data_IF_804117816682
#
_entry.id   IF_804117816682
#
_cell.length_a   1.000
_cell.length_b   1.000
_cell.length_c   1.000
_cell.angle_alpha   90.00
_cell.angle_beta   90.00
_cell.angle_gamma   90.00
#
_symmetry.space_group_name_H-M   'P 1'
#
loop_
_entity.id
_entity.type
_entity.pdbx_description
1 polymer ?
#
# COMPACT_ATOMS: atom_id res chain seq x y z
N UNK A 1 -28.23 -12.30 -29.93
CA UNK A 1 -27.06 -12.95 -29.51
C UNK A 1 -26.25 -11.50 -28.84
N UNK A 2 -26.18 -11.59 -27.82
CA UNK A 2 -25.71 -10.43 -27.22
C UNK A 2 -23.51 -10.74 -26.84
N UNK A 3 -23.25 -9.82 -27.87
CA UNK A 3 -21.68 -9.68 -28.08
C UNK A 3 -21.07 -9.40 -26.67
N UNK A 4 -20.36 -9.68 -25.89
CA UNK A 4 -19.78 -9.90 -24.74
C UNK A 4 -18.33 -8.91 -25.13
N UNK A 5 -18.03 -8.16 -25.38
CA UNK A 5 -16.81 -7.47 -25.78
C UNK A 5 -15.63 -6.86 -24.17
N UNK A 6 -14.78 -7.21 -24.01
CA UNK A 6 -14.03 -6.79 -22.89
C UNK A 6 -14.05 -5.10 -23.04
N UNK A 7 -13.81 -4.48 -21.59
CA UNK A 7 -13.65 -3.42 -21.63
C UNK A 7 -11.58 -3.27 -22.40
N UNK A 8 -11.73 -1.83 -22.68
CA UNK A 8 -10.77 -1.06 -23.36
C UNK A 8 -9.63 -1.01 -21.77
N UNK A 9 -8.75 -2.09 -22.27
CA UNK A 9 -7.20 -1.98 -21.77
C UNK A 9 -7.52 -3.43 -20.42
N UNK A 10 -8.30 -3.91 -21.04
CA UNK A 10 -8.76 -4.88 -19.72
C UNK A 10 -7.95 -6.21 -20.19
N UNK A 11 -6.95 -6.30 -20.97
CA UNK A 11 -6.24 -7.40 -21.42
C UNK A 11 -4.82 -7.35 -20.83
N UNK A 12 -3.98 -7.78 -20.34
CA UNK A 12 -2.62 -7.86 -20.40
C UNK A 12 -1.91 -8.34 -21.32
N UNK A 13 -0.63 -7.80 -22.42
CA UNK A 13 -0.69 -8.27 -23.54
C UNK A 13 0.97 -8.60 -23.12
N UNK A 14 1.43 -9.82 -24.02
CA UNK A 14 3.30 -9.81 -23.81
C UNK A 14 4.13 -8.36 -24.33
N UNK A 15 4.69 -8.17 -23.92
CA UNK A 15 5.48 -7.14 -23.85
C UNK A 15 7.09 -7.10 -24.45
N UNK A 16 7.83 -6.71 -24.64
CA UNK A 16 9.21 -6.55 -25.39
C UNK A 16 10.03 -7.38 -24.22
N UNK A 17 10.84 -8.24 -24.37
CA UNK A 17 12.10 -9.17 -23.97
C UNK A 17 13.26 -8.65 -23.91
N UNK A 18 13.80 -8.28 -22.62
CA UNK A 18 15.11 -7.52 -22.97
C UNK A 18 16.26 -8.32 -22.48
N UNK A 19 17.41 -8.84 -23.60
CA UNK A 19 18.54 -9.53 -22.53
C UNK A 19 19.72 -8.82 -22.10
N UNK A 20 19.97 -8.82 -21.00
CA UNK A 20 21.38 -8.47 -20.23
C UNK A 20 22.69 -9.20 -20.65
N UNK A 21 22.01 -10.67 -21.42
CA UNK A 21 23.45 -11.93 -21.14
C UNK A 21 24.06 -12.40 -20.37
N UNK A 22 23.25 -12.47 -19.22
CA UNK A 22 23.88 -13.26 -17.85
C UNK A 22 24.41 -14.89 -17.90
N UNK A 23 25.28 -14.82 -17.41
CA UNK A 23 25.88 -16.26 -16.93
C UNK A 23 24.31 -17.15 -16.43
N UNK A 24 24.53 -18.49 -16.45
CA UNK A 24 23.40 -19.19 -16.55
C UNK A 24 22.91 -19.29 -14.89
N UNK A 25 24.40 -19.28 -14.07
CA UNK A 25 24.16 -19.09 -12.11
C UNK A 25 23.98 -17.70 -11.72
N UNK A 26 23.78 -16.68 -12.29
CA UNK A 26 23.53 -15.56 -12.10
C UNK A 26 22.17 -14.80 -12.68
N UNK A 27 21.33 -15.57 -12.84
CA UNK A 27 20.04 -14.94 -13.87
C UNK A 27 19.25 -14.69 -13.22
N UNK A 28 18.98 -13.49 -13.18
CA UNK A 28 17.11 -12.99 -12.73
C UNK A 28 16.30 -12.60 -13.43
N UNK A 29 15.00 -13.19 -13.88
CA UNK A 29 13.76 -13.14 -14.78
C UNK A 29 13.10 -12.09 -14.13
N UNK A 30 12.88 -10.73 -14.65
CA UNK A 30 12.58 -9.83 -14.51
C UNK A 30 11.04 -9.71 -15.29
N UNK A 31 9.55 -9.87 -14.93
CA UNK A 31 8.45 -9.63 -15.53
C UNK A 31 7.91 -8.37 -14.94
N UNK A 32 7.59 -7.38 -15.77
CA UNK A 32 7.35 -5.82 -15.32
C UNK A 32 5.93 -5.18 -16.03
N UNK A 33 4.69 -5.37 -15.21
CA UNK A 33 3.55 -4.11 -15.68
C UNK A 33 3.90 -3.02 -15.92
N UNK A 34 3.69 -2.63 -16.97
CA UNK A 34 3.58 -1.67 -18.00
C UNK A 34 2.33 -0.84 -18.50
N UNK A 35 1.68 0.52 -18.46
CA UNK A 35 1.19 1.05 -18.91
C UNK A 35 1.17 2.55 -19.12
N UNK A 36 0.68 3.14 -20.41
CA UNK A 36 1.10 4.30 -20.69
C UNK A 36 0.07 5.08 -21.03
N UNK A 37 -0.90 6.08 -20.58
CA UNK A 37 -2.27 6.39 -20.73
C UNK A 37 -2.16 7.22 -21.86
N UNK A 38 -1.23 7.76 -22.13
CA UNK A 38 -1.06 8.46 -23.78
C UNK A 38 -1.03 7.57 -24.70
N UNK A 39 -1.27 6.75 -24.71
CA UNK A 39 -0.86 5.92 -25.86
C UNK A 39 -2.18 5.28 -26.22
N UNK A 40 -3.23 5.04 -25.25
CA UNK A 40 -4.66 4.07 -25.51
C UNK A 40 -4.55 2.43 -26.03
N UNK A 41 -3.60 2.26 -24.91
CA UNK A 41 -3.54 0.74 -25.55
C UNK A 41 -3.32 -0.16 -24.32
N UNK A 42 -3.81 -1.59 -24.70
CA UNK A 42 -3.63 -2.50 -23.74
C UNK A 42 -2.26 -2.11 -23.03
N UNK A 43 -2.68 -2.29 -21.58
CA UNK A 43 -1.21 -2.63 -20.82
C UNK A 43 -0.44 -3.80 -21.00
N UNK A 44 1.00 -4.00 -20.90
CA UNK A 44 1.35 -5.72 -21.27
C UNK A 44 2.88 -5.48 -20.33
N UNK A 45 3.13 -6.87 -20.57
CA UNK A 45 4.08 -7.31 -19.25
C UNK A 45 5.72 -7.27 -20.31
N UNK A 46 6.80 -6.39 -19.94
CA UNK A 46 7.89 -6.18 -20.30
C UNK A 46 8.97 -7.46 -19.60
N UNK A 47 9.54 -8.19 -20.10
CA UNK A 47 10.54 -8.85 -19.31
C UNK A 47 12.01 -8.80 -19.43
N UNK A 48 13.00 -8.78 -18.81
CA UNK A 48 14.37 -8.31 -18.64
C UNK A 48 14.75 -9.54 -18.17
N UNK A 49 15.79 -10.12 -18.84
CA UNK A 49 16.74 -11.36 -18.07
C UNK A 49 18.39 -10.49 -17.58
N UNK A 50 18.01 -10.79 -16.71
CA UNK A 50 19.30 -9.56 -16.24
C UNK A 50 20.17 -10.52 -15.54
N UNK A 51 21.65 -10.01 -15.62
CA UNK A 51 22.78 -10.61 -14.15
C UNK A 51 22.54 -9.70 -13.03
N UNK A 52 21.98 -11.14 -11.98
CA UNK A 52 22.14 -10.19 -10.45
C UNK A 52 23.50 -9.54 -9.97
N UNK A 53 24.68 -9.64 -10.25
CA UNK A 53 25.87 -9.07 -9.72
C UNK A 53 25.47 -7.73 -10.23
N UNK A 54 24.86 -7.23 -11.38
CA UNK A 54 25.24 -5.68 -11.58
C UNK A 54 24.33 -4.33 -10.59
N UNK A 55 23.82 -5.20 -9.78
CA UNK A 55 22.43 -4.46 -8.63
C UNK A 55 22.74 -4.67 -7.43
N UNK A 56 22.13 -4.63 -6.69
CA UNK A 56 22.19 -4.64 -4.86
C UNK A 56 21.14 -5.60 -5.06
N UNK A 57 20.84 -6.38 -3.58
CA UNK A 57 20.24 -7.39 -3.00
C UNK A 57 18.40 -7.10 -2.70
N UNK A 58 18.15 -5.39 -3.32
CA UNK A 58 16.60 -5.52 -2.75
C UNK A 58 15.92 -4.98 -4.00
N UNK A 59 15.05 -5.53 -4.23
CA UNK A 59 13.82 -5.49 -4.97
C UNK A 59 13.70 -4.09 -5.82
N UNK A 60 14.06 -2.97 -5.20
CA UNK A 60 14.19 -1.38 -5.87
C UNK A 60 15.35 -1.69 -6.36
N UNK A 61 16.27 -2.11 -6.02
CA UNK A 61 17.93 -1.76 -6.93
C UNK A 61 17.51 -2.47 -8.16
N UNK A 62 17.20 -3.70 -8.30
CA UNK A 62 16.33 -3.89 -9.81
C UNK A 62 16.09 -2.94 -10.81
N UNK A 63 14.92 -2.53 -9.86
CA UNK A 63 14.20 -1.32 -10.84
C UNK A 63 14.74 -0.15 -11.52
N UNK A 64 16.24 0.21 -10.17
CA UNK A 64 16.98 1.43 -10.37
C UNK A 64 17.74 0.74 -11.63
N UNK A 65 18.48 -0.30 -11.37
CA UNK A 65 19.69 -0.82 -12.42
C UNK A 65 18.34 -0.77 -13.99
N UNK A 66 17.36 -1.16 -14.60
CA UNK A 66 16.64 -1.56 -15.32
C UNK A 66 16.50 -0.01 -15.82
N UNK A 67 15.59 1.29 -15.09
CA UNK A 67 15.90 2.26 -15.35
C UNK A 67 16.67 3.46 -15.76
N UNK A 68 17.35 2.85 -15.48
CA UNK A 68 18.85 3.73 -15.89
C UNK A 68 20.09 3.22 -16.53
N UNK A 69 19.64 1.89 -17.07
CA UNK A 69 20.88 1.36 -17.91
C UNK A 69 19.49 0.35 -19.22
N UNK A 70 18.89 0.21 -19.01
CA UNK A 70 18.25 -0.46 -20.22
C UNK A 70 16.84 -0.02 -20.76
N UNK A 71 15.63 0.96 -20.06
CA UNK A 71 14.63 1.86 -20.24
C UNK A 71 14.23 2.39 -19.35
N UNK A 72 15.07 3.60 -19.84
CA UNK A 72 14.40 5.32 -18.86
C UNK A 72 13.01 5.46 -18.63
N UNK A 73 12.05 4.95 -19.56
CA UNK A 73 10.73 5.12 -19.55
C UNK A 73 10.10 4.53 -18.30
N UNK A 74 10.68 3.31 -17.84
CA UNK A 74 10.22 2.91 -16.71
C UNK A 74 9.61 3.61 -15.31
N UNK A 75 8.40 3.84 -15.21
CA UNK A 75 7.80 4.57 -14.04
C UNK A 75 7.57 3.70 -12.75
N UNK A 76 7.83 3.85 -11.57
CA UNK A 76 7.79 3.66 -10.51
C UNK A 76 8.47 4.96 -9.29
N UNK A 77 7.29 4.89 -8.17
CA UNK A 77 7.59 6.00 -6.94
C UNK A 77 8.65 5.35 -5.99
N UNK A 78 9.21 5.83 -5.61
CA UNK A 78 10.85 5.86 -4.34
C UNK A 78 11.31 6.94 -3.56
N UNK A 79 11.77 6.93 -2.53
CA UNK A 79 12.10 8.21 -1.65
C UNK A 79 13.00 7.25 -1.03
N UNK A 80 13.10 7.25 0.66
CA UNK A 80 13.85 6.80 1.34
C UNK A 80 14.52 5.82 1.56
N UNK A 81 14.47 4.63 0.68
CA UNK A 81 15.11 3.35 0.28
C UNK A 81 15.53 2.56 1.51
N UNK A 82 14.50 2.61 3.04
CA UNK A 82 14.57 1.89 3.80
C UNK A 82 13.23 1.62 5.06
N UNK A 83 12.35 1.52 3.56
CA UNK A 83 11.12 1.19 4.67
C UNK A 83 10.04 2.03 5.47
N UNK A 84 10.71 3.40 5.38
CA UNK A 84 9.91 4.39 6.03
C UNK A 84 8.80 5.38 5.42
N UNK A 85 8.91 5.85 4.08
CA UNK A 85 8.17 6.64 3.50
C UNK A 85 6.98 6.09 2.61
N UNK A 86 6.97 4.54 2.36
CA UNK A 86 5.80 4.10 2.08
C UNK A 86 5.53 4.17 0.20
N UNK A 87 6.31 4.97 0.13
CA UNK A 87 6.63 5.79 -1.16
C UNK A 87 6.72 4.09 -2.60
N UNK A 88 7.20 3.37 -2.31
CA UNK A 88 8.06 2.09 -3.43
C UNK A 88 6.62 0.97 -3.13
N UNK A 89 5.79 1.23 -2.69
CA UNK A 89 4.40 0.37 -2.49
C UNK A 89 4.37 -0.33 -3.67
N UNK A 90 4.30 -1.43 -4.14
CA UNK A 90 3.92 -2.38 -5.44
C UNK A 90 3.50 -3.97 -5.01
N UNK A 91 2.49 -4.68 -5.72
CA UNK A 91 3.11 -5.86 -6.16
C UNK A 91 4.02 -6.59 -6.56
N UNK A 92 4.98 -7.62 -5.68
CA UNK A 92 5.91 -8.33 -6.13
C UNK A 92 5.46 -9.86 -5.46
N UNK A 93 5.14 -10.71 -6.78
CA UNK A 93 5.30 -12.36 -6.53
C UNK A 93 4.45 -12.49 -6.02
N UNK A 94 3.13 -11.74 -6.40
CA UNK A 94 1.95 -11.65 -5.63
C UNK A 94 1.39 -10.86 -4.39
N UNK A 95 2.44 -10.74 -3.85
CA UNK A 95 2.30 -9.90 -2.75
C UNK A 95 2.46 -8.18 -2.28
N UNK A 96 1.97 -7.89 -1.70
CA UNK A 96 2.00 -5.98 -1.43
C UNK A 96 3.15 -5.62 -0.53
N UNK A 97 4.32 -5.00 -1.03
CA UNK A 97 5.21 -4.73 -0.04
C UNK A 97 5.90 -3.59 -0.48
N UNK A 98 7.12 -3.30 0.44
CA UNK A 98 7.77 -2.24 0.20
C UNK A 98 8.98 -2.67 -1.01
N UNK A 99 9.29 -2.25 -2.43
CA UNK A 99 10.60 -2.40 -2.82
C UNK A 99 11.84 -2.45 -2.44
N UNK A 100 11.36 -1.36 -1.50
CA UNK A 100 12.98 -1.24 -0.84
C UNK A 100 13.89 -1.63 0.35
N UNK A 101 12.34 -2.88 1.22
CA UNK A 101 12.83 -3.53 1.96
C UNK A 101 13.28 -5.40 1.73
N UNK A 102 12.50 -5.38 0.26
CA UNK A 102 12.20 -6.93 -0.07
C UNK A 102 13.91 -7.29 -0.59
N UNK A 103 14.22 -8.29 0.41
CA UNK A 103 15.65 -9.07 -0.34
C UNK A 103 14.55 -9.89 -1.23
N UNK A 104 15.99 -10.20 -2.45
CA UNK A 104 15.58 -10.69 -3.99
C UNK A 104 17.19 -11.67 -3.84
N UNK A 105 18.03 -11.98 -3.24
CA UNK A 105 18.91 -12.70 -3.45
C UNK A 105 18.59 -13.66 -3.98
N UNK A 106 18.08 -14.71 -3.07
CA UNK A 106 17.41 -15.93 -3.48
C UNK A 106 16.30 -16.30 -4.68
N UNK A 107 15.80 -15.02 -4.95
CA UNK A 107 14.83 -15.03 -6.31
C UNK A 107 15.84 -15.41 -7.34
N UNK A 108 15.27 -16.48 -8.22
CA UNK A 108 15.76 -16.48 -9.45
C UNK A 108 14.44 -15.60 -10.44
N UNK A 109 12.97 -15.58 -10.42
CA UNK A 109 11.99 -14.70 -11.04
C UNK A 109 11.60 -13.68 -10.42
N UNK A 110 11.17 -12.31 -10.36
CA UNK A 110 10.34 -11.51 -9.78
C UNK A 110 9.23 -11.14 -11.11
N UNK A 111 8.00 -10.92 -10.05
CA UNK A 111 7.14 -10.26 -11.22
C UNK A 111 6.57 -8.63 -10.62
N UNK A 112 6.72 -7.49 -11.47
CA UNK A 112 6.15 -6.27 -10.55
C UNK A 112 4.80 -5.75 -11.35
N UNK A 113 4.08 -5.65 -10.29
CA UNK A 113 2.56 -5.04 -10.50
C UNK A 113 2.03 -3.86 -9.66
N UNK A 114 1.74 -2.84 -10.25
CA UNK A 114 0.91 -1.73 -9.58
C UNK A 114 0.20 -2.63 -8.33
N UNK A 115 0.35 -1.48 -7.03
CA UNK A 115 -1.03 -2.35 -6.05
C UNK A 115 -2.46 -2.23 -6.64
N UNK A 116 -2.57 -3.61 -6.14
CA UNK A 116 -4.11 -4.22 -7.01
C UNK A 116 -5.24 -3.16 -6.59
N UNK A 117 -6.51 -3.28 -7.65
CA UNK A 117 -7.79 -2.49 -7.23
C UNK A 117 -7.67 -0.75 -6.85
N UNK A 118 -6.44 -0.42 -7.11
CA UNK A 118 -6.19 1.10 -7.90
C UNK A 118 -6.38 1.31 -9.20
N UNK A 119 -6.45 2.48 -9.48
CA UNK A 119 -6.27 2.89 -10.89
C UNK A 119 -5.03 2.96 -11.13
N UNK A 120 -4.57 2.90 -12.19
CA UNK A 120 -3.20 2.85 -13.01
C UNK A 120 -2.65 4.39 -13.19
N UNK A 121 -2.01 4.93 -12.75
CA UNK A 121 -1.58 6.38 -13.72
C UNK A 121 -0.67 6.46 -15.04
N UNK A 122 0.52 4.96 -14.48
CA UNK A 122 1.68 5.02 -15.13
C UNK A 122 2.35 3.40 -14.91
N UNK A 123 2.79 2.53 -15.51
CA UNK A 123 2.82 1.37 -14.93
C UNK A 123 3.01 1.01 -13.17
N UNK A 124 3.76 0.72 -12.61
CA UNK A 124 4.22 0.83 -11.56
C UNK A 124 3.16 1.95 -10.52
N UNK A 125 3.00 2.68 -10.95
CA UNK A 125 1.81 4.01 -10.26
C UNK A 125 0.93 4.01 -9.94
N UNK A 126 0.28 3.68 -9.20
CA UNK A 126 -1.45 3.76 -8.78
C UNK A 126 -1.89 4.93 -8.28
N UNK A 127 -3.47 5.41 -8.62
CA UNK A 127 -3.77 6.10 -7.89
C UNK A 127 -4.39 6.13 -6.50
N UNK A 128 -3.73 7.24 -5.60
CA UNK A 128 -4.21 7.14 -4.40
C UNK A 128 -4.87 7.99 -3.50
N UNK A 129 -5.67 8.89 -4.62
CA UNK A 129 -6.57 9.90 -4.55
C UNK A 129 -7.34 9.33 -3.43
N UNK A 130 -8.58 8.55 -3.87
CA UNK A 130 -9.25 8.18 -2.91
C UNK A 130 -9.21 7.40 -1.84
N UNK A 131 -7.54 6.75 -1.35
CA UNK A 131 -6.96 6.19 -0.47
C UNK A 131 -6.55 7.40 0.46
N UNK A 132 -6.50 8.60 0.01
CA UNK A 132 -5.82 9.99 1.08
C UNK A 132 -7.24 10.57 1.28
N UNK A 133 -7.66 10.87 0.41
CA UNK A 133 -9.56 11.43 0.78
C UNK A 133 -10.24 10.60 2.00
N UNK A 134 -10.12 9.26 2.10
CA UNK A 134 -9.75 8.24 3.24
C UNK A 134 -9.80 8.72 4.78
N UNK A 135 -8.14 8.59 4.37
CA UNK A 135 -7.37 8.89 6.07
C UNK A 135 -7.73 10.35 5.82
N UNK A 136 -7.79 11.48 5.17
CA UNK A 136 -7.95 12.77 5.55
C UNK A 136 -9.77 12.58 6.27
N UNK A 137 -10.38 12.06 5.76
CA UNK A 137 -12.26 12.02 6.41
C UNK A 137 -11.87 11.43 7.87
N UNK A 138 -11.04 10.52 8.52
CA UNK A 138 -11.01 10.22 10.10
C UNK A 138 -10.54 11.37 10.88
N UNK A 139 -9.95 12.90 9.92
CA UNK A 139 -9.70 13.82 10.55
C UNK A 139 -8.19 13.69 11.64
N UNK A 140 -7.10 13.27 10.78
CA UNK A 140 -5.94 12.58 11.25
C UNK A 140 -4.54 13.78 11.94
N UNK A 141 -5.09 14.31 12.78
CA UNK A 141 -4.58 15.53 13.47
C UNK A 141 -5.01 15.57 15.02
N UNK A 142 -4.36 16.17 15.83
CA UNK A 142 -4.64 16.24 17.39
C UNK A 142 -5.97 17.18 17.21
N UNK A 143 -7.02 16.88 17.82
CA UNK A 143 -8.14 17.71 18.30
C UNK A 143 -8.29 17.80 20.10
N UNK A 144 -8.30 18.99 20.62
CA UNK A 144 -7.51 19.63 21.71
C UNK A 144 -7.72 21.32 21.64
N UNK A 145 -9.10 21.67 22.85
CA UNK A 145 -9.02 22.91 22.60
C UNK A 145 -8.24 24.02 24.04
N UNK A 146 -7.45 23.11 24.50
CA UNK A 146 -6.40 23.65 25.51
C UNK A 146 -5.45 24.34 24.81
N UNK A 147 -4.89 25.37 25.75
CA UNK A 147 -3.84 25.48 25.17
C UNK A 147 -2.68 25.52 26.09
N UNK A 148 -2.22 24.64 26.36
CA UNK A 148 -0.81 24.81 27.17
C UNK A 148 0.11 25.69 27.06
N UNK A 149 1.11 25.68 28.17
CA UNK A 149 2.41 26.87 27.64
C UNK A 149 3.10 26.31 26.80
N UNK A 150 3.48 24.93 27.04
CA UNK A 150 4.45 24.39 26.19
C UNK A 150 3.93 22.99 25.37
N UNK A 151 3.42 21.97 25.65
CA UNK A 151 2.87 20.80 25.40
C UNK A 151 1.89 20.16 25.83
N UNK A 152 1.41 19.45 25.21
CA UNK A 152 -0.14 18.60 25.73
C UNK A 152 0.96 17.00 26.59
N UNK A 153 0.88 17.21 27.77
CA UNK A 153 1.83 15.97 28.46
C UNK A 153 0.92 14.88 27.98
N UNK A 154 1.50 13.87 28.24
CA UNK A 154 1.44 12.59 27.96
C UNK A 154 1.85 11.70 28.97
N UNK A 155 1.09 10.66 29.39
CA UNK A 155 2.16 9.51 30.56
C UNK A 155 2.70 8.73 29.39
N UNK A 156 3.78 7.64 30.13
CA UNK A 156 4.59 6.62 29.58
C UNK A 156 3.57 5.69 28.85
N UNK A 157 2.76 5.27 29.99
CA UNK A 157 1.69 4.15 29.81
C UNK A 157 0.78 4.40 28.51
N UNK A 158 0.50 5.86 28.64
CA UNK A 158 -0.39 5.84 27.04
C UNK A 158 0.29 6.32 26.05
N UNK A 159 1.65 6.81 25.91
CA UNK A 159 2.19 6.82 25.00
C UNK A 159 2.80 5.39 24.66
N UNK A 160 3.10 4.55 25.30
CA UNK A 160 3.12 2.83 24.89
C UNK A 160 1.09 2.11 24.39
N UNK A 161 0.43 2.70 25.10
CA UNK A 161 -0.51 2.15 23.44
C UNK A 161 -1.10 3.05 22.01
N UNK A 162 -0.15 3.75 21.76
CA UNK A 162 0.30 4.39 20.66
C UNK A 162 0.98 3.19 19.68
N UNK A 163 1.85 2.51 20.64
CA UNK A 163 2.78 1.86 19.71
C UNK A 163 2.41 0.26 18.94
N UNK A 164 2.41 0.41 17.68
CA UNK A 164 2.11 -0.51 16.71
C UNK A 164 1.05 0.54 15.78
N UNK A 165 0.82 1.38 16.00
CA UNK A 165 -0.40 2.53 15.35
C UNK A 165 0.37 3.20 14.84
N UNK A 166 1.50 4.29 15.32
CA UNK A 166 1.81 5.63 15.00
C UNK A 166 3.02 5.07 13.61
N UNK A 167 3.31 3.81 13.56
CA UNK A 167 4.56 3.17 12.77
C UNK A 167 3.77 3.27 11.01
N UNK A 168 2.54 3.55 10.91
CA UNK A 168 2.18 2.94 9.89
C UNK A 168 2.70 3.85 8.74
N UNK A 169 3.18 3.79 7.66
CA UNK A 169 3.55 4.76 6.94
C UNK A 169 2.79 5.13 5.11
N UNK A 170 1.28 4.56 5.66
CA UNK A 170 0.52 4.84 4.62
C UNK A 170 0.94 4.41 3.48
N UNK A 171 1.89 3.28 3.39
CA UNK A 171 2.26 2.55 1.97
C UNK A 171 0.80 1.89 1.02
N UNK A 172 -0.34 1.59 1.75
CA UNK A 172 -1.34 1.02 1.45
C UNK A 172 -1.81 -0.09 1.04
N UNK A 173 -0.56 -0.86 1.34
CA UNK A 173 -0.37 -3.19 0.49
C UNK A 173 -1.71 -3.19 1.96
N UNK A 174 -2.25 -2.89 2.55
CA UNK A 174 -3.07 -3.38 3.59
C UNK A 174 -4.04 -3.47 3.08
N UNK A 175 -4.95 -1.94 2.74
CA UNK A 175 -5.43 -1.63 1.93
C UNK A 175 -6.07 -1.89 0.43
N UNK A 176 -5.30 -2.43 -0.25
CA UNK A 176 -5.16 -3.18 -1.86
C UNK A 176 -5.03 -4.49 -1.23
N UNK A 177 -4.65 -5.08 -0.29
CA UNK A 177 -4.79 -6.62 -0.04
C UNK A 177 -6.35 -7.11 0.12
N UNK A 178 -7.34 -6.03 0.80
CA UNK A 178 -8.70 -6.39 1.10
C UNK A 178 -9.66 -6.65 0.72
N UNK A 179 -10.01 -7.75 0.27
CA UNK A 179 -11.68 -8.28 -0.83
C UNK A 179 -12.37 -7.11 -0.01
N UNK A 180 -12.93 -6.77 1.07
CA UNK A 180 -13.71 -5.69 1.73
C UNK A 180 -13.49 -4.34 0.90
N UNK A 181 -11.93 -3.45 0.55
CA UNK A 181 -11.45 -2.50 0.43
C UNK A 181 -11.98 -2.65 -1.55
N UNK A 182 -11.47 -3.74 -1.91
CA UNK A 182 -11.75 -4.03 -3.62
C UNK A 182 -13.42 -3.75 -3.69
N UNK A 183 -14.34 -4.15 -3.27
CA UNK A 183 -15.79 -3.88 -3.90
C UNK A 183 -16.79 -2.75 -3.48
N UNK A 184 -16.01 -2.22 -1.99
CA UNK A 184 -16.57 -0.84 -1.56
C UNK A 184 -15.51 0.04 -1.48
N UNK A 185 -14.48 0.17 -2.11
CA UNK A 185 -13.87 1.28 -1.97
C UNK A 185 -14.11 2.59 -1.96
N UNK A 186 -15.52 2.88 -3.00
CA UNK A 186 -16.18 4.24 -2.38
C UNK A 186 -16.65 4.53 -0.84
N UNK A 187 -16.95 3.54 0.16
CA UNK A 187 -17.57 3.94 1.50
C UNK A 187 -16.35 3.02 2.67
N UNK A 188 -15.91 2.24 2.06
CA UNK A 188 -15.19 1.40 3.26
C UNK A 188 -13.88 2.31 3.21
N UNK A 189 -13.38 2.84 4.42
CA UNK A 189 -12.78 3.41 4.85
C UNK A 189 -11.07 2.36 4.56
N UNK A 190 -11.61 1.19 4.63
CA UNK A 190 -10.11 0.34 4.87
C UNK A 190 -9.35 0.50 6.16
N UNK A 191 -8.09 -0.64 5.92
CA UNK A 191 -7.83 -1.37 7.01
C UNK A 191 -6.92 -0.27 7.74
N UNK A 192 -5.90 0.85 6.90
CA UNK A 192 -5.22 2.07 7.23
C UNK A 192 -5.28 3.11 7.27
N UNK A 193 -7.08 3.50 7.36
CA UNK A 193 -7.73 4.93 7.49
C UNK A 193 -8.11 4.32 8.93
N UNK A 194 -8.61 3.14 9.18
CA UNK A 194 -9.25 2.89 10.50
C UNK A 194 -7.96 2.52 11.52
N UNK A 195 -7.20 2.04 10.91
CA UNK A 195 -5.78 1.61 12.28
C UNK A 195 -5.54 3.18 12.71
N UNK A 196 -5.60 4.19 12.00
CA UNK A 196 -5.38 5.91 12.11
C UNK A 196 -6.69 6.35 12.59
N UNK A 197 -7.87 6.18 12.55
CA UNK A 197 -8.71 6.14 13.53
C UNK A 197 -8.70 5.71 14.79
N UNK A 198 -8.44 4.44 15.20
CA UNK A 198 -8.07 3.95 16.10
C UNK A 198 -6.79 4.82 17.15
N UNK A 199 -5.72 5.45 16.52
CA UNK A 199 -4.49 5.92 17.07
C UNK A 199 -5.39 7.22 18.08
N UNK A 200 -5.82 7.49 16.88
CA UNK A 200 -6.57 9.18 17.51
C UNK A 200 -7.23 9.34 18.51
N UNK A 201 -8.39 8.15 18.36
CA UNK A 201 -9.68 8.15 19.34
C UNK A 201 -9.36 7.36 20.50
N UNK A 202 -7.62 6.39 20.79
CA UNK A 202 -7.19 6.25 22.18
C UNK A 202 -5.82 7.97 22.47
N UNK A 203 -5.79 8.40 21.72
CA UNK A 203 -4.51 9.35 22.53
C UNK A 203 -5.45 10.13 23.31
N UNK A 204 -4.66 9.84 24.80
CA UNK A 204 -5.10 10.45 25.75
C UNK A 204 -4.98 11.92 25.98
N UNK A 205 -4.36 12.91 24.81
CA UNK A 205 -4.45 14.49 24.68
C UNK A 205 -5.51 14.92 23.61
N UNK A 206 -6.42 13.40 22.93
CA UNK A 206 -7.29 14.42 21.88
C UNK A 206 -8.75 14.12 22.69
N UNK A 207 -9.27 15.55 22.52
CA UNK A 207 -10.87 15.37 23.27
C UNK A 207 -12.16 15.04 22.45
N UNK A 208 -11.38 14.34 21.45
CA UNK A 208 -12.89 14.29 20.26
C UNK A 208 -12.98 12.99 19.87
N UNK A 209 -12.65 11.87 20.64
CA UNK A 209 -12.36 10.30 20.62
C UNK A 209 -14.47 9.78 20.44
N UNK A 210 -15.29 10.56 21.01
CA UNK A 210 -16.69 10.34 21.13
C UNK A 210 -17.45 10.89 19.43
N UNK A 211 -16.67 11.83 19.02
CA UNK A 211 -16.93 12.41 17.70
C UNK A 211 -16.35 11.51 16.57
N UNK A 212 -15.07 10.91 16.91
CA UNK A 212 -14.88 9.87 15.52
C UNK A 212 -15.25 9.09 15.65
N UNK A 213 -15.37 8.12 16.84
CA UNK A 213 -16.15 7.08 16.82
C UNK A 213 -17.52 7.38 16.47
N UNK A 214 -18.53 8.23 16.51
CA UNK A 214 -20.05 8.55 15.85
C UNK A 214 -19.82 8.95 14.43
N UNK A 215 -18.58 9.22 13.60
CA UNK A 215 -18.55 9.52 12.56
C UNK A 215 -17.97 8.16 11.40
N UNK A 216 -17.01 7.40 12.41
CA UNK A 216 -16.93 5.64 11.79
C UNK A 216 -17.92 4.75 12.02
N UNK A 217 -18.76 4.87 12.85
CA UNK A 217 -20.03 3.85 13.11
C UNK A 217 -21.01 3.76 12.16
N UNK A 218 -20.65 3.24 11.14
CA UNK A 218 -21.70 2.92 9.79
C UNK A 218 -21.29 1.85 9.32
N UNK A 219 -22.26 0.98 8.93
CA UNK A 219 -22.31 -0.07 8.63
C UNK A 219 -21.20 -0.26 7.47
N UNK A 220 -20.51 0.48 6.60
CA UNK A 220 -20.56 0.32 5.15
C UNK A 220 -18.74 1.20 5.84
N UNK A 221 -18.78 2.19 6.83
CA UNK A 221 -17.30 2.54 7.06
C UNK A 221 -16.35 1.76 7.64
N UNK A 222 -16.87 1.26 8.74
CA UNK A 222 -16.34 0.15 9.81
C UNK A 222 -16.53 -1.30 9.70
N UNK A 223 -18.27 -1.94 9.32
CA UNK A 223 -18.41 -2.88 9.27
C UNK A 223 -18.25 -3.98 8.49
N UNK A 224 -18.26 -2.78 7.34
CA UNK A 224 -17.49 -4.55 5.82
C UNK A 224 -16.46 -4.82 6.20
N UNK A 225 -15.56 -4.64 7.69
CA UNK A 225 -14.54 -5.72 7.61
C UNK A 225 -14.82 -7.01 8.58
N UNK A 226 -14.46 -7.69 7.64
CA UNK A 226 -15.09 -9.50 8.19
C UNK A 226 -13.84 -10.07 8.57
N UNK A 227 -12.73 -9.34 8.93
CA UNK A 227 -11.39 -10.20 9.53
C UNK A 227 -11.43 -11.12 8.95
N UNK A 228 -10.67 -10.92 7.77
CA UNK A 228 -10.01 -11.98 6.47
C UNK A 228 -8.53 -11.98 7.10
N UNK A 229 -7.71 -10.89 7.32
CA UNK A 229 -6.33 -10.77 8.17
C UNK A 229 -5.58 -10.37 6.92
N UNK A 230 -5.78 -10.41 5.63
CA UNK A 230 -4.89 -10.22 4.67
C UNK A 230 -4.03 -9.05 4.88
N UNK A 231 -4.93 -8.04 5.49
CA UNK A 231 -4.37 -6.40 6.14
C UNK A 231 -2.99 -6.70 6.69
N UNK A 232 -3.13 -7.16 7.94
CA UNK A 232 -2.16 -7.68 9.21
C UNK A 232 -0.86 -8.52 8.22
N UNK A 233 -1.21 -9.36 7.51
CA UNK A 233 -0.50 -10.72 6.27
C UNK A 233 0.61 -9.90 5.75
N UNK A 234 0.22 -8.38 5.15
CA UNK A 234 0.81 -8.04 4.09
C UNK A 234 1.57 -6.67 4.21
N UNK A 235 1.31 -6.81 5.64
CA UNK A 235 1.81 -4.93 6.61
C UNK A 235 3.62 -5.47 6.43
N UNK A 236 4.24 -4.27 5.52
CA UNK A 236 5.51 -4.35 5.92
C UNK A 236 6.53 -4.05 6.66
N UNK A 237 5.25 -3.39 7.87
CA UNK A 237 5.55 -2.64 9.16
C UNK A 237 5.40 -3.90 10.27
N UNK A 238 4.81 -4.63 9.91
CA UNK A 238 3.92 -6.36 10.87
C UNK A 238 3.36 -5.64 11.63
N UNK A 239 2.58 -4.16 11.43
CA UNK A 239 0.93 -3.89 11.89
C UNK A 239 0.00 -4.81 11.78
N UNK A 240 -0.55 -4.72 12.71
CA UNK A 240 -1.78 -5.38 13.25
C UNK A 240 -3.42 -4.57 13.12
N UNK A 241 -3.84 -4.43 11.77
CA UNK A 241 -4.55 -3.13 11.56
C UNK A 241 -6.01 -3.88 11.70
N UNK A 242 -6.52 -5.08 11.77
CA UNK A 242 -7.15 -5.76 12.06
C UNK A 242 -7.53 -5.75 13.50
N UNK A 243 -6.81 -6.30 15.02
CA UNK A 243 -6.86 -5.56 16.08
C UNK A 243 -7.19 -4.15 16.14
N UNK A 244 -6.65 -3.23 15.81
CA UNK A 244 -7.01 -1.69 15.79
C UNK A 244 -8.78 -2.04 15.61
N UNK A 245 -9.30 -2.27 14.30
CA UNK A 245 -10.57 -2.33 13.98
C UNK A 245 -11.83 -3.09 15.01
N UNK A 246 -11.21 -4.22 15.57
CA UNK A 246 -11.37 -5.18 16.52
C UNK A 246 -11.84 -3.84 17.66
N UNK A 247 -10.89 -3.32 17.89
CA UNK A 247 -10.84 -2.33 19.09
C UNK A 247 -12.03 -1.40 18.80
N UNK A 248 -12.28 -0.86 18.27
CA UNK A 248 -13.26 0.24 17.74
C UNK A 248 -14.45 -0.41 17.55
N UNK A 249 -14.37 -1.67 17.07
CA UNK A 249 -16.22 -2.28 16.82
C UNK A 249 -16.43 -3.18 18.74
N UNK A 250 -15.34 -2.67 19.43
CA UNK A 250 -15.74 -2.89 20.58
C UNK A 250 -16.28 -1.57 21.59
N UNK A 251 -15.63 -0.51 21.56
CA UNK A 251 -16.16 0.64 22.39
C UNK A 251 -17.24 0.61 21.21
N UNK A 252 -17.35 0.92 20.23
CA UNK A 252 -18.70 1.07 19.95
C UNK A 252 -20.16 0.29 21.02
N UNK A 253 -19.96 -1.10 20.76
CA UNK A 253 -20.19 -1.67 21.54
C UNK A 253 -20.62 -1.84 22.60
N UNK A 254 -20.14 -1.34 23.19
CA UNK A 254 -19.75 -0.94 24.72
C UNK A 254 -20.58 0.49 25.13
N UNK A 255 -20.76 1.49 24.43
CA UNK A 255 -21.79 2.43 24.56
C UNK A 255 -23.47 2.21 24.41
#
# INVERSE_FOLDING_TARGET
>A
MAKFTLPINSIVKKGKIFNDNPSSENKLRVDIYRYNPDQNKNPYVDTYILNKEKFGPMALDVLFYIKNNIDSTLTFRRSCREGICGSCSMNINGTNTLACILNIADESSLKFYPLPHMPVIKDLVPDLSNFYKQYESIKPWLINDSKPEREHHQSQDDREKLDGLVECVLCACCSTSCPSYWWNSDKYLGPASLLHAYRWIIDSRDQASDERLSSIADKFKLFRCHTIMNCTKTCPKSLNPAKAISHIKKMIASK
#
